data_IF_690834631905
#
_entry.id   IF_690834631905
#
_cell.length_a   1.000
_cell.length_b   1.000
_cell.length_c   1.000
_cell.angle_alpha   90.00
_cell.angle_beta   90.00
_cell.angle_gamma   90.00
#
_symmetry.space_group_name_H-M   'P 1'
#
loop_
_entity.id
_entity.type
_entity.pdbx_description
1 polymer ?
#
# COMPACT_ATOMS: atom_id res chain seq x y z
N UNK A 1 16.20 -12.65 -10.49
CA UNK A 1 14.77 -12.42 -9.45
C UNK A 1 14.94 -11.46 -8.24
N UNK A 2 15.11 -12.36 -7.43
CA UNK A 2 15.85 -12.04 -6.02
C UNK A 2 16.71 -10.51 -6.40
N UNK A 3 17.76 -10.79 -6.52
CA UNK A 3 18.70 -9.63 -6.89
C UNK A 3 18.04 -8.47 -7.02
N UNK A 4 17.31 -8.83 -8.02
CA UNK A 4 16.78 -7.75 -8.66
C UNK A 4 15.30 -6.99 -8.37
N UNK A 5 15.01 -7.71 -7.51
CA UNK A 5 13.78 -7.23 -6.74
C UNK A 5 13.81 -6.55 -4.88
N UNK A 6 15.23 -6.95 -5.01
CA UNK A 6 16.15 -6.39 -3.63
C UNK A 6 16.65 -4.61 -4.41
N UNK A 7 17.16 -4.84 -5.87
CA UNK A 7 18.09 -3.33 -5.71
C UNK A 7 16.83 -2.60 -6.04
N UNK A 8 15.57 -2.77 -6.81
CA UNK A 8 15.00 -2.23 -6.84
C UNK A 8 13.80 -1.56 -5.95
N UNK A 9 13.21 -2.63 -4.88
CA UNK A 9 13.15 -2.21 -3.67
C UNK A 9 13.81 -1.37 -3.17
N UNK A 10 15.39 -1.21 -2.85
CA UNK A 10 16.05 -0.18 -2.63
C UNK A 10 16.20 1.26 -3.68
N UNK A 11 15.45 1.25 -4.35
CA UNK A 11 15.71 2.38 -5.30
C UNK A 11 13.85 3.15 -4.96
N UNK A 12 12.96 2.09 -4.58
CA UNK A 12 11.81 2.51 -4.51
C UNK A 12 11.44 3.38 -2.86
N UNK A 13 12.06 2.97 -1.94
CA UNK A 13 12.48 3.52 -0.71
C UNK A 13 12.45 5.42 -0.78
N UNK A 14 12.91 5.45 -2.27
CA UNK A 14 12.75 7.03 -2.31
C UNK A 14 11.34 7.50 -2.90
N UNK A 15 10.83 6.35 -3.54
CA UNK A 15 9.28 6.65 -3.78
C UNK A 15 8.04 6.51 -2.96
N UNK A 16 7.08 7.72 -2.13
CA UNK A 16 6.45 7.98 -1.93
C UNK A 16 5.20 6.74 -1.97
N UNK A 17 4.66 6.15 -2.98
CA UNK A 17 3.91 5.01 -2.75
C UNK A 17 4.76 3.90 -2.90
N UNK A 18 6.01 3.61 -2.12
CA UNK A 18 6.02 2.20 -1.68
C UNK A 18 6.18 2.26 -0.31
N UNK A 19 5.19 3.20 0.62
CA UNK A 19 4.59 3.11 2.06
C UNK A 19 3.93 2.43 1.91
N UNK A 20 3.09 2.01 1.11
CA UNK A 20 1.69 1.13 0.99
C UNK A 20 2.14 -0.12 1.34
N UNK A 21 3.26 -0.42 0.76
CA UNK A 21 3.71 -1.83 0.89
C UNK A 21 4.58 -2.15 2.08
N UNK A 22 4.91 -1.47 2.62
CA UNK A 22 6.04 -1.44 3.70
C UNK A 22 5.47 -1.91 4.69
N UNK A 23 5.75 -2.63 6.11
CA UNK A 23 5.60 -3.19 7.34
C UNK A 23 6.25 -2.16 7.94
N UNK A 24 4.82 -1.59 9.24
CA UNK A 24 5.27 -0.62 10.12
C UNK A 24 6.17 -0.11 10.95
N UNK A 25 7.51 -1.37 11.24
CA UNK A 25 8.98 -0.93 11.31
C UNK A 25 9.88 -0.54 10.54
N UNK A 26 9.35 -0.97 9.30
CA UNK A 26 10.28 -0.46 8.07
C UNK A 26 9.71 1.32 7.61
N UNK A 27 8.19 1.12 7.56
CA UNK A 27 7.45 2.32 7.41
C UNK A 27 8.09 3.41 8.11
N UNK A 28 8.30 3.09 9.61
CA UNK A 28 8.80 4.23 10.11
C UNK A 28 10.38 4.67 10.30
N UNK A 29 10.55 3.66 9.81
CA UNK A 29 12.79 4.22 9.52
C UNK A 29 12.59 4.73 8.31
N UNK A 30 12.12 4.35 7.19
CA UNK A 30 12.40 5.41 5.52
C UNK A 30 11.65 6.16 5.45
N UNK A 31 10.30 6.63 5.90
CA UNK A 31 9.02 7.41 5.82
C UNK A 31 9.02 8.34 7.20
N UNK A 32 8.82 9.60 7.23
CA UNK A 32 8.04 10.74 7.82
C UNK A 32 6.23 10.61 7.80
N UNK A 33 5.90 10.63 9.00
CA UNK A 33 4.55 10.75 9.00
C UNK A 33 3.94 11.53 7.75
N UNK A 34 2.76 11.68 7.25
CA UNK A 34 2.01 12.04 6.76
C UNK A 34 1.82 13.68 6.95
N UNK A 35 1.94 14.47 6.66
CA UNK A 35 1.59 15.63 6.94
C UNK A 35 -0.26 16.02 6.84
N UNK A 36 -0.40 15.24 5.94
CA UNK A 36 -1.89 15.16 6.19
C UNK A 36 -2.83 14.26 5.04
N UNK A 37 -3.51 14.28 4.35
CA UNK A 37 -3.82 13.28 3.47
C UNK A 37 -4.13 13.83 2.24
N UNK A 38 -3.70 13.17 1.14
CA UNK A 38 -3.62 13.76 -0.42
C UNK A 38 -5.10 13.82 -1.02
N UNK A 39 -5.43 14.73 -2.11
CA UNK A 39 -6.29 15.03 -2.28
C UNK A 39 -5.86 13.95 -3.91
N UNK A 40 -6.45 13.23 -4.61
CA UNK A 40 -5.85 12.64 -5.85
C UNK A 40 -6.82 12.79 -6.59
N UNK A 41 -8.04 13.40 -6.52
CA UNK A 41 -9.11 14.10 -7.72
C UNK A 41 -10.23 14.78 -6.81
N UNK A 42 -10.61 15.84 -7.76
CA UNK A 42 -11.82 16.95 -7.28
C UNK A 42 -13.05 16.44 -8.00
N UNK A 43 -13.80 16.06 -7.10
CA UNK A 43 -15.44 15.42 -7.76
C UNK A 43 -16.30 16.82 -8.06
N UNK A 44 -16.26 16.51 -9.45
CA UNK A 44 -17.30 17.64 -10.16
C UNK A 44 -18.19 18.10 -9.61
N UNK A 45 -18.96 19.68 -9.33
CA UNK A 45 -20.02 20.03 -9.16
C UNK A 45 -20.13 19.97 -7.64
N UNK A 46 -18.76 19.54 -7.17
CA UNK A 46 -18.65 19.74 -5.76
C UNK A 46 -18.21 21.16 -4.95
N UNK A 47 -18.48 20.83 -3.39
CA UNK A 47 -17.97 22.17 -2.82
C UNK A 47 -16.53 22.70 -3.12
N UNK A 48 -15.53 21.30 -2.82
CA UNK A 48 -13.83 21.58 -3.32
C UNK A 48 -14.54 21.94 -4.43
N UNK A 49 -14.22 21.81 -5.64
CA UNK A 49 -14.46 22.02 -6.76
C UNK A 49 -14.96 23.95 -6.81
N UNK A 50 -15.90 23.88 -6.11
CA UNK A 50 -15.90 25.46 -6.03
C UNK A 50 -14.93 26.63 -5.04
N UNK A 51 -14.34 25.84 -4.20
CA UNK A 51 -13.75 26.19 -3.13
C UNK A 51 -12.01 26.70 -3.75
N UNK A 52 -12.34 25.94 -5.29
CA UNK A 52 -10.85 25.98 -5.88
C UNK A 52 -9.68 24.95 -5.47
N UNK A 53 -9.99 23.53 -4.62
CA UNK A 53 -9.44 22.63 -4.22
C UNK A 53 -8.89 22.33 -5.37
N UNK A 54 -7.19 21.83 -4.99
CA UNK A 54 -6.75 20.99 -6.92
C UNK A 54 -6.31 19.74 -6.15
N UNK A 55 -6.35 18.67 -7.22
CA UNK A 55 -5.50 17.30 -7.22
C UNK A 55 -4.15 17.90 -6.50
N UNK A 56 -3.35 16.88 -6.04
CA UNK A 56 -2.14 16.73 -5.48
C UNK A 56 -1.98 18.31 -3.95
N UNK A 57 -3.39 18.62 -3.69
CA UNK A 57 -3.46 19.12 -2.19
C UNK A 57 -3.27 18.14 -1.41
N UNK A 58 -2.89 18.68 0.01
CA UNK A 58 -2.83 17.58 1.21
C UNK A 58 -3.36 18.38 2.31
N UNK A 59 -4.62 17.75 2.35
CA UNK A 59 -5.66 18.24 3.55
C UNK A 59 -4.54 17.85 5.13
N UNK A 60 -4.66 19.18 5.85
CA UNK A 60 -4.14 19.04 6.76
C UNK A 60 -4.91 19.35 8.34
N UNK A 61 -6.43 19.45 7.96
CA UNK A 61 -7.02 20.15 8.96
C UNK A 61 -8.53 20.44 8.44
N UNK A 62 -9.79 19.97 9.07
CA UNK A 62 -10.92 20.54 8.78
C UNK A 62 -11.72 20.82 9.91
N UNK A 63 -11.87 21.85 10.14
CA UNK A 63 -12.77 22.65 11.27
C UNK A 63 -11.34 22.90 12.03
N UNK A 64 -10.62 23.18 12.40
CA UNK A 64 -9.02 22.72 12.95
C UNK A 64 -8.98 21.62 13.62
N UNK A 65 -9.37 20.31 13.11
CA UNK A 65 -8.98 19.47 13.61
C UNK A 65 -8.22 18.62 12.57
N UNK A 66 -7.48 18.15 13.10
CA UNK A 66 -5.71 17.45 12.59
C UNK A 66 -6.48 16.37 11.13
N UNK A 67 -6.21 16.50 10.03
CA UNK A 67 -6.47 15.05 9.25
C UNK A 67 -4.95 14.78 9.09
N UNK A 68 -4.83 13.82 9.73
CA UNK A 68 -3.26 13.12 9.46
C UNK A 68 -3.41 11.47 8.47
N UNK A 69 -4.96 11.04 8.66
CA UNK A 69 -5.70 9.58 8.26
C UNK A 69 -6.61 9.80 7.43
N UNK A 70 -6.93 9.14 6.24
CA UNK A 70 -8.85 9.11 6.05
C UNK A 70 -9.87 8.72 7.23
N UNK A 71 -9.16 8.26 8.36
CA UNK A 71 -10.17 7.70 9.61
C UNK A 71 -10.59 9.53 9.78
N UNK A 72 -9.77 9.89 10.01
CA UNK A 72 -9.64 11.46 10.68
C UNK A 72 -10.95 12.23 10.12
N UNK A 73 -11.69 12.23 8.82
CA UNK A 73 -12.57 12.45 8.25
C UNK A 73 -13.83 12.08 9.40
N UNK A 74 -13.78 11.08 9.68
CA UNK A 74 -14.83 10.95 10.59
C UNK A 74 -15.03 12.07 11.89
N UNK A 75 -14.19 12.56 12.16
CA UNK A 75 -13.93 13.34 13.42
C UNK A 75 -14.50 14.08 13.33
N UNK A 76 -13.94 15.03 11.96
CA UNK A 76 -14.64 16.39 11.65
C UNK A 76 -15.86 16.21 11.27
N UNK A 77 -17.06 15.61 11.42
CA UNK A 77 -18.38 15.42 12.04
C UNK A 77 -19.07 16.65 10.79
N UNK A 78 -18.60 16.33 9.74
CA UNK A 78 -19.11 17.41 8.28
C UNK A 78 -20.56 16.92 8.20
N UNK A 79 -21.55 17.97 8.24
CA UNK A 79 -23.08 17.70 8.19
C UNK A 79 -23.05 18.71 6.71
N UNK A 80 -23.93 18.59 5.95
CA UNK A 80 -24.30 19.17 4.35
C UNK A 80 -24.84 20.14 4.62
N UNK A 81 -24.78 21.37 3.80
CA UNK A 81 -25.41 22.78 4.21
C UNK A 81 -24.14 23.42 4.95
N UNK A 82 -23.35 22.64 5.66
CA UNK A 82 -22.49 23.39 6.24
C UNK A 82 -21.29 24.25 5.68
N UNK A 83 -20.33 24.85 5.79
CA UNK A 83 -19.20 25.49 5.19
C UNK A 83 -18.10 25.19 6.61
N UNK A 84 -17.46 24.18 5.70
CA UNK A 84 -15.95 23.61 6.41
C UNK A 84 -14.77 24.45 6.19
N UNK A 85 -13.98 24.82 7.14
CA UNK A 85 -12.50 25.18 6.86
C UNK A 85 -11.63 24.40 6.99
N UNK A 86 -11.28 23.93 5.38
CA UNK A 86 -10.30 22.97 5.10
C UNK A 86 -8.62 24.25 4.45
N UNK A 87 -7.77 23.52 5.74
CA UNK A 87 -6.68 23.78 5.57
C UNK A 87 -5.86 22.96 4.49
N UNK A 88 -5.34 22.86 3.77
CA UNK A 88 -4.25 22.55 2.82
C UNK A 88 -2.72 22.82 2.97
N UNK A 89 -2.11 21.82 2.32
CA UNK A 89 -0.93 21.91 1.78
C UNK A 89 -0.52 21.96 0.32
N UNK A 90 -0.27 22.85 -0.06
CA UNK A 90 -0.25 23.26 -1.66
C UNK A 90 1.14 23.95 -1.83
N UNK A 91 2.30 23.42 -2.51
CA UNK A 91 3.76 23.68 -2.82
C UNK A 91 4.31 24.58 -1.46
N UNK A 92 4.39 23.40 -0.86
CA UNK A 92 5.26 23.64 0.32
C UNK A 92 4.07 24.83 1.34
N UNK A 93 3.09 25.37 0.86
CA UNK A 93 2.55 26.73 1.57
C UNK A 93 1.40 26.40 2.16
N UNK A 94 0.89 26.15 3.64
CA UNK A 94 -0.38 26.51 4.14
C UNK A 94 -1.35 27.18 3.62
N UNK A 95 -2.95 26.70 3.02
CA UNK A 95 -3.81 27.35 2.34
C UNK A 95 -4.93 27.03 2.70
N UNK A 96 -5.73 27.92 3.18
CA UNK A 96 -7.63 27.88 3.67
C UNK A 96 -8.44 28.39 3.07
N UNK A 97 -9.32 27.28 2.68
CA UNK A 97 -10.49 27.22 1.65
C UNK A 97 -12.43 26.98 2.57
N UNK A 98 -12.59 27.86 1.91
CA UNK A 98 -13.84 27.52 2.82
C UNK A 98 -14.56 26.60 1.89
N UNK A 99 -15.60 25.69 2.27
CA UNK A 99 -15.63 24.45 1.49
C UNK A 99 -17.06 24.08 1.89
N UNK A 100 -18.63 24.40 0.70
CA UNK A 100 -19.59 23.38 1.12
C UNK A 100 -19.31 21.70 1.06
N UNK A 101 -20.04 21.96 2.18
CA UNK A 101 -20.49 20.42 2.15
C UNK A 101 -21.71 19.78 1.59
N UNK A 102 -21.48 18.83 1.12
CA UNK A 102 -22.26 18.16 0.22
C UNK A 102 -23.08 17.08 1.13
N UNK A 103 -24.51 16.41 0.50
CA UNK A 103 -24.19 15.38 1.38
C UNK A 103 -23.89 13.82 0.46
N UNK A 104 -23.70 12.95 1.39
CA UNK A 104 -23.12 11.85 0.19
C UNK A 104 -23.52 11.20 -0.39
N UNK A 105 -23.91 10.56 -1.34
CA UNK A 105 -24.83 9.55 -1.96
C UNK A 105 -25.03 8.40 -0.87
N UNK A 106 -24.05 7.53 -0.07
CA UNK A 106 -24.44 6.64 -0.21
C UNK A 106 -25.63 6.76 1.64
N UNK A 107 -25.00 7.74 1.60
CA UNK A 107 -25.71 8.40 3.55
C UNK A 107 -26.23 9.72 3.62
N UNK A 108 -27.21 10.25 2.97
CA UNK A 108 -27.92 11.53 2.88
C UNK A 108 -27.61 12.78 4.65
N UNK A 109 -27.60 12.08 5.25
CA UNK A 109 -26.93 12.83 6.49
C UNK A 109 -25.42 12.87 6.97
N UNK A 110 -24.66 12.48 6.18
CA UNK A 110 -23.06 12.27 6.26
C UNK A 110 -22.64 13.64 5.22
N UNK A 111 -21.97 14.25 5.81
CA UNK A 111 -21.40 14.86 4.66
C UNK A 111 -20.09 15.31 4.03
N UNK A 112 -19.71 15.84 2.57
CA UNK A 112 -19.15 15.09 2.00
C UNK A 112 -18.00 16.54 1.35
N UNK A 113 -17.10 16.93 1.33
CA UNK A 113 -16.15 18.22 1.01
C UNK A 113 -15.79 18.06 -0.76
N UNK A 114 -15.97 16.84 -1.28
CA UNK A 114 -16.35 16.35 -2.54
C UNK A 114 -14.72 15.95 -3.18
N UNK A 115 -14.21 15.38 -2.17
CA UNK A 115 -12.83 15.24 -2.65
C UNK A 115 -12.43 13.08 -2.77
N UNK A 116 -11.74 13.03 -3.69
CA UNK A 116 -11.12 11.99 -3.16
C UNK A 116 -9.77 11.75 -3.04
N UNK A 117 -9.73 10.72 -1.94
CA UNK A 117 -8.40 10.91 -0.78
C UNK A 117 -7.44 9.60 -1.12
N UNK A 118 -6.65 9.83 -1.07
CA UNK A 118 -5.78 8.56 -0.76
C UNK A 118 -4.44 8.70 0.43
N UNK A 119 -4.43 7.91 1.26
CA UNK A 119 -3.17 8.07 2.35
C UNK A 119 -1.68 7.59 2.05
N UNK A 120 -1.56 6.62 1.00
CA UNK A 120 -0.56 6.40 0.25
C UNK A 120 0.29 7.54 -0.13
N UNK A 121 0.00 8.63 -0.06
CA UNK A 121 0.99 9.75 -0.82
C UNK A 121 1.68 10.63 -0.79
N UNK A 122 0.67 10.36 0.98
CA UNK A 122 1.25 11.65 1.59
C UNK A 122 2.56 11.44 2.49
N UNK A 123 3.08 10.04 2.44
CA UNK A 123 4.23 9.90 2.93
C UNK A 123 5.46 10.17 2.46
N UNK A 124 6.60 11.33 3.15
CA UNK A 124 7.76 11.11 2.61
C UNK A 124 8.50 10.83 3.18
N UNK A 125 9.80 10.27 1.91
CA UNK A 125 10.82 9.22 1.85
C UNK A 125 11.63 10.06 2.59
N UNK A 126 12.22 10.02 3.67
CA UNK A 126 13.68 10.22 4.36
C UNK A 126 14.77 10.36 2.86
N UNK A 127 14.82 9.35 2.29
CA UNK A 127 15.40 9.21 1.37
C UNK A 127 15.00 10.33 -0.03
N UNK A 128 15.21 11.48 -0.09
CA UNK A 128 14.17 11.83 -1.48
C UNK A 128 15.31 12.46 -2.33
N UNK A 129 16.28 11.89 -2.63
CA UNK A 129 16.94 12.19 -3.62
C UNK A 129 16.66 12.14 -5.20
N UNK A 130 15.08 11.27 -5.40
CA UNK A 130 14.88 11.33 -6.65
C UNK A 130 13.52 11.57 -6.08
N UNK A 131 13.18 12.64 -7.39
CA UNK A 131 11.77 13.09 -7.31
C UNK A 131 10.74 12.55 -8.34
N UNK A 132 9.83 12.19 -7.49
CA UNK A 132 8.75 11.24 -8.19
C UNK A 132 7.68 12.10 -8.65
N UNK A 133 7.66 12.54 -10.22
CA UNK A 133 6.64 13.74 -10.45
C UNK A 133 5.47 12.68 -11.15
N UNK A 134 5.60 11.56 -11.63
CA UNK A 134 4.70 10.96 -12.71
C UNK A 134 4.26 9.61 -11.26
N UNK A 135 2.60 9.76 -11.23
CA UNK A 135 2.50 8.89 -10.21
C UNK A 135 2.11 7.38 -11.10
N UNK A 136 2.10 7.42 -12.13
CA UNK A 136 1.74 6.67 -13.81
C UNK A 136 3.07 5.33 -13.55
N UNK A 137 4.43 6.48 -13.36
CA UNK A 137 5.29 5.48 -13.61
C UNK A 137 5.53 5.09 -12.31
N UNK A 138 5.50 5.82 -11.18
CA UNK A 138 5.39 5.48 -9.80
C UNK A 138 4.94 3.81 -9.20
N UNK A 139 3.47 4.07 -10.27
CA UNK A 139 2.82 2.68 -10.02
C UNK A 139 3.12 1.50 -10.19
N UNK A 140 4.03 1.53 -11.84
CA UNK A 140 4.27 1.14 -12.70
C UNK A 140 5.53 0.19 -12.08
N UNK A 141 6.29 0.75 -11.72
CA UNK A 141 7.77 0.39 -10.95
C UNK A 141 7.28 -0.46 -9.59
N UNK A 142 5.94 0.13 -8.94
CA UNK A 142 6.11 -0.66 -7.78
C UNK A 142 4.84 -1.51 -8.01
N UNK A 143 4.64 -1.99 -8.80
CA UNK A 143 4.06 -3.52 -9.15
C UNK A 143 5.11 -3.97 -10.56
N UNK A 144 6.20 -3.91 -10.56
CA UNK A 144 7.04 -4.50 -11.08
C UNK A 144 7.61 -5.39 -10.29
N UNK A 145 8.12 -4.10 -9.22
CA UNK A 145 8.69 -4.54 -7.85
C UNK A 145 7.88 -5.64 -7.42
N UNK A 146 6.45 -5.39 -6.83
CA UNK A 146 5.62 -6.69 -6.55
C UNK A 146 6.09 -7.94 -6.96
N UNK A 147 5.42 -8.02 -8.28
CA UNK A 147 5.67 -9.45 -8.98
C UNK A 147 6.91 -9.53 -8.99
N UNK A 148 7.96 -9.16 -8.90
CA UNK A 148 9.37 -9.89 -9.25
C UNK A 148 9.60 -10.37 -7.61
N UNK A 149 9.23 -9.40 -6.48
CA UNK A 149 9.47 -9.79 -5.42
C UNK A 149 9.04 -11.37 -5.08
N UNK A 150 7.42 -11.64 -5.50
CA UNK A 150 6.69 -12.68 -5.54
C UNK A 150 7.23 -13.55 -6.17
N UNK A 151 7.49 -13.75 -7.21
CA UNK A 151 8.32 -14.55 -8.15
C UNK A 151 9.23 -15.00 -7.63
N UNK A 152 10.32 -14.20 -7.06
CA UNK A 152 11.57 -14.53 -6.16
C UNK A 152 10.98 -15.21 -5.04
N UNK A 153 10.35 -15.12 -3.98
CA UNK A 153 10.09 -15.57 -2.88
C UNK A 153 9.37 -17.27 -3.47
N UNK A 154 8.08 -17.22 -4.58
CA UNK A 154 7.92 -18.62 -4.77
C UNK A 154 9.03 -19.28 -5.33
N UNK A 155 9.73 -18.77 -5.99
CA UNK A 155 11.48 -19.50 -6.71
C UNK A 155 11.98 -20.51 -5.38
N UNK A 156 12.02 -19.77 -4.46
CA UNK A 156 12.36 -20.03 -3.33
C UNK A 156 11.80 -21.22 -2.52
N UNK A 157 10.65 -21.47 -2.70
CA UNK A 157 9.71 -22.46 -2.31
C UNK A 157 10.87 -24.08 -2.25
N UNK A 158 10.80 -24.86 -1.45
CA UNK A 158 11.60 -26.20 -2.05
C UNK A 158 10.68 -27.18 -2.13
N UNK A 159 10.34 -27.18 -3.19
CA UNK A 159 9.49 -27.79 -4.45
C UNK A 159 10.57 -28.29 -5.54
N UNK A 160 10.44 -29.41 -6.17
CA UNK A 160 11.10 -29.85 -6.93
C UNK A 160 11.53 -29.16 -8.28
N UNK A 161 10.44 -28.27 -8.82
CA UNK A 161 10.87 -27.59 -10.02
C UNK A 161 11.05 -25.95 -9.63
N UNK A 162 11.09 -25.66 -8.53
CA UNK A 162 11.77 -24.39 -8.40
C UNK A 162 13.20 -24.65 -7.49
N UNK A 163 14.13 -23.74 -7.53
CA UNK A 163 15.19 -22.83 -7.43
C UNK A 163 15.50 -23.43 -6.08
N UNK A 164 14.65 -23.05 -4.94
CA UNK A 164 14.30 -23.40 -3.74
C UNK A 164 14.95 -25.09 -3.59
N UNK A 165 13.83 -25.72 -3.95
CA UNK A 165 14.29 -27.25 -4.25
C UNK A 165 15.83 -27.46 -4.88
N UNK A 166 16.36 -27.49 -5.95
CA UNK A 166 17.58 -27.80 -5.98
C UNK A 166 18.65 -27.48 -4.91
N UNK A 167 18.33 -25.80 -4.51
CA UNK A 167 19.28 -25.24 -3.67
C UNK A 167 19.61 -26.14 -2.31
N UNK A 168 18.16 -26.34 -1.77
CA UNK A 168 18.36 -26.99 -0.47
C UNK A 168 19.07 -28.88 -1.51
N UNK A 169 18.44 -29.49 -2.18
CA UNK A 169 19.57 -30.30 -2.72
C UNK A 169 20.48 -30.66 -3.07
N UNK A 170 21.40 -29.42 -3.25
CA UNK A 170 22.70 -29.59 -3.60
C UNK A 170 23.76 -29.09 -1.78
N UNK A 171 22.48 -28.82 -1.36
CA UNK A 171 23.35 -28.52 0.14
C UNK A 171 23.17 -29.95 1.34
N UNK A 172 22.40 -30.60 0.87
CA UNK A 172 21.96 -31.80 1.66
C UNK A 172 23.09 -33.10 0.73
N UNK A 173 22.71 -33.27 -0.50
CA UNK A 173 23.65 -34.02 -1.19
C UNK A 173 25.19 -34.14 -0.89
N UNK A 174 26.25 -33.07 -0.43
CA UNK A 174 27.37 -33.14 0.48
C UNK A 174 27.06 -33.64 1.61
N UNK A 175 26.40 -33.99 2.10
CA UNK A 175 26.53 -34.06 3.82
C UNK A 175 25.79 -35.78 4.09
N UNK A 176 25.07 -36.39 3.33
CA UNK A 176 24.63 -37.38 3.80
C UNK A 176 23.94 -38.31 2.24
N UNK A 177 23.67 -39.65 2.35
CA UNK A 177 24.21 -40.34 1.53
C UNK A 177 22.56 -40.21 0.03
N UNK A 178 22.58 -40.65 -0.90
CA UNK A 178 21.78 -40.73 -1.96
C UNK A 178 19.87 -40.81 -1.31
N UNK A 179 20.52 -41.99 -0.83
CA UNK A 179 18.99 -42.71 -0.63
C UNK A 179 18.35 -41.90 1.07
N UNK A 180 19.36 -41.31 1.60
CA UNK A 180 18.86 -40.35 2.68
C UNK A 180 18.38 -38.68 1.63
N UNK A 181 19.32 -38.38 1.10
CA UNK A 181 18.85 -37.09 0.12
C UNK A 181 17.60 -37.24 -0.35
N UNK A 182 16.96 -38.35 -1.02
CA UNK A 182 15.70 -38.30 -1.66
C UNK A 182 14.61 -38.71 -0.59
N UNK A 183 14.77 -38.95 0.17
CA UNK A 183 13.61 -39.33 1.89
C UNK A 183 13.60 -38.05 1.91
N UNK A 184 14.42 -37.19 2.37
CA UNK A 184 14.59 -36.07 3.09
C UNK A 184 13.83 -34.86 1.92
N UNK A 185 14.14 -35.28 1.20
CA UNK A 185 13.84 -34.20 0.00
C UNK A 185 12.30 -34.45 -0.50
N UNK A 186 11.88 -35.67 -0.37
CA UNK A 186 10.24 -36.16 -0.37
C UNK A 186 9.98 -35.47 0.78
N UNK A 187 10.54 -35.80 1.66
CA UNK A 187 10.00 -35.31 3.45
C UNK A 187 9.37 -33.53 3.39
N UNK A 188 10.68 -33.19 2.79
CA UNK A 188 10.29 -31.58 2.40
C UNK A 188 8.79 -31.22 1.59
N UNK A 189 8.56 -32.20 0.55
CA UNK A 189 7.87 -31.54 -0.38
C UNK A 189 6.56 -31.82 -0.33
N UNK A 190 6.33 -32.83 0.29
CA UNK A 190 5.11 -33.17 1.01
C UNK A 190 4.88 -32.55 2.08
N UNK A 191 5.65 -31.89 2.93
CA UNK A 191 5.48 -30.95 4.11
C UNK A 191 5.13 -29.43 3.39
N UNK A 192 5.79 -28.82 2.37
CA UNK A 192 5.70 -28.16 1.65
C UNK A 192 4.21 -27.68 0.84
N UNK A 193 3.99 -28.92 0.41
CA UNK A 193 2.42 -29.07 -0.28
C UNK A 193 1.20 -29.05 0.83
N UNK A 194 1.68 -29.81 1.83
CA UNK A 194 1.07 -30.13 2.94
C UNK A 194 0.36 -28.65 3.19
N UNK A 195 1.42 -27.91 3.63
CA UNK A 195 1.06 -26.31 4.27
C UNK A 195 0.58 -25.63 3.27
N UNK A 196 0.64 -25.74 1.79
CA UNK A 196 -0.52 -25.13 0.96
C UNK A 196 -1.82 -25.64 0.79
N UNK A 197 -1.95 -26.95 0.86
CA UNK A 197 -3.02 -27.49 0.81
C UNK A 197 -3.88 -27.09 2.36
N UNK A 198 -3.15 -27.14 3.43
CA UNK A 198 -4.20 -26.40 4.73
C UNK A 198 -4.32 -24.84 4.40
N UNK A 199 -3.23 -24.33 4.48
CA UNK A 199 -3.86 -22.71 4.09
C UNK A 199 -5.07 -22.74 3.29
N UNK A 200 -5.24 -23.50 2.13
CA UNK A 200 -6.36 -23.23 1.06
C UNK A 200 -7.37 -23.70 1.42
N UNK A 201 -7.58 -24.76 2.44
CA UNK A 201 -8.72 -25.11 3.43
C UNK A 201 -9.18 -24.60 4.17
N UNK A 202 -8.06 -23.58 5.09
CA UNK A 202 -9.01 -22.66 6.10
C UNK A 202 -8.89 -21.60 5.31
N UNK A 203 -8.16 -21.20 4.21
CA UNK A 203 -8.79 -19.74 3.52
C UNK A 203 -10.57 -20.31 3.61
N UNK A 204 -10.60 -21.22 2.59
CA UNK A 204 -12.02 -21.79 2.56
C UNK A 204 -12.82 -21.85 3.57
N UNK A 205 -12.80 -22.61 4.73
CA UNK A 205 -13.46 -22.57 5.99
C UNK A 205 -13.88 -20.82 6.59
N UNK A 206 -12.90 -20.42 6.51
CA UNK A 206 -12.35 -18.59 6.97
C UNK A 206 -13.84 -17.77 6.41
N UNK A 207 -13.19 -17.85 4.87
CA UNK A 207 -14.11 -16.66 3.84
C UNK A 207 -14.83 -17.12 3.22
N UNK A 208 -15.60 -18.60 2.70
CA UNK A 208 -16.14 -19.47 1.66
C UNK A 208 -15.61 -18.66 0.12
N UNK A 209 -15.84 -19.65 -0.54
CA UNK A 209 -15.02 -19.03 -2.00
C UNK A 209 -16.18 -18.66 -2.98
N UNK A 210 -17.78 -18.78 -2.33
CA UNK A 210 -18.68 -18.25 -2.78
C UNK A 210 -19.33 -17.17 -1.74
N UNK A 211 -19.35 -16.41 -1.29
CA UNK A 211 -20.62 -15.50 -0.20
C UNK A 211 -20.48 -14.01 -1.30
N UNK A 212 -21.97 -14.82 -2.35
CA UNK A 212 -22.48 -13.87 -3.39
C UNK A 212 -23.15 -13.03 -2.20
#
# INVERSE_FOLDING_TARGET
NVIFALVLGLLLLTNPFFAMVLPEPLLSTFYDLPDGVLVLSIIEDSGAEKAGLLANDIVTSINEIPILSPLDFQKAELKPGEIAQVSVLRDGQVKQFSVEVIPSPEDPQRGLIGIIRDNSFAYKPVLNFIEWKDPGVSMFLLWLWMISFFIGIINMLPLPILDGGKFIHTIIDKKISDKAVNITMWGIYAFTFGLFGLNIALSYIKSGWFTI
#
